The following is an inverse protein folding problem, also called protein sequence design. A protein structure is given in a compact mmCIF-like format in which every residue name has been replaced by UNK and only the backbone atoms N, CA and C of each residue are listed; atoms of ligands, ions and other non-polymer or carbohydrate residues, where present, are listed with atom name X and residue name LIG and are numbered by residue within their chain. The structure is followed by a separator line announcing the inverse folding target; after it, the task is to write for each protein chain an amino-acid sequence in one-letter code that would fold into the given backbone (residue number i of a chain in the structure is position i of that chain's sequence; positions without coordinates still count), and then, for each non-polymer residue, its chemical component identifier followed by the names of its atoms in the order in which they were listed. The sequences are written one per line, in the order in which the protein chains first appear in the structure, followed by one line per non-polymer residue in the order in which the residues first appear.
data_IF_015714437640
#
_entry.id   IF_015714437640
#
_cell.length_a   1.000
_cell.length_b   1.000
_cell.length_c   1.000
_cell.angle_alpha   90.00
_cell.angle_beta   90.00
_cell.angle_gamma   90.00
#
_symmetry.space_group_name_H-M   'P 1'
#
loop_
_entity.id
_entity.type
_entity.pdbx_description
1 polymer ?
#
# COMPACT_ATOMS: atom_id res chain seq x y z
N UNK A 1 7.75 18.76 -8.00
CA UNK A 1 7.40 18.45 -6.63
C UNK A 1 6.57 19.54 -6.70
N UNK A 2 7.03 20.92 -6.75
CA UNK A 2 6.46 21.94 -5.61
C UNK A 2 4.57 21.92 -6.78
N UNK A 3 4.42 21.70 -8.07
CA UNK A 3 3.30 21.57 -8.16
C UNK A 3 2.28 20.89 -7.71
N UNK A 4 2.59 19.75 -7.24
CA UNK A 4 2.13 18.76 -6.43
C UNK A 4 1.72 18.73 -5.41
N UNK A 5 2.62 19.13 -4.22
CA UNK A 5 2.86 19.73 -3.05
C UNK A 5 1.58 20.97 -3.07
N UNK A 6 1.56 21.70 -3.55
CA UNK A 6 0.32 22.82 -3.38
C UNK A 6 -0.76 22.48 -3.84
N UNK A 7 -0.60 21.18 -4.88
CA UNK A 7 -2.10 20.88 -5.41
C UNK A 7 -2.92 20.00 -3.85
N UNK A 8 -1.99 19.10 -3.26
CA UNK A 8 -2.27 18.63 -2.51
C UNK A 8 -2.31 19.86 -0.66
N UNK A 9 -1.74 20.78 -0.92
CA UNK A 9 -2.44 22.34 0.50
C UNK A 9 -3.24 22.59 -0.21
N UNK A 10 -3.44 22.82 -1.56
CA UNK A 10 -5.10 23.27 -1.90
C UNK A 10 -6.18 22.50 -1.67
N UNK A 11 -5.75 21.58 -0.91
CA UNK A 11 -7.32 20.04 -1.34
C UNK A 11 -7.75 19.43 -2.33
N UNK A 12 -6.14 19.58 -2.90
CA UNK A 12 -6.50 17.91 -3.63
C UNK A 12 -5.95 16.52 -3.25
N UNK A 13 -6.34 15.82 -4.06
CA UNK A 13 -5.75 14.49 -3.61
C UNK A 13 -5.21 13.70 -4.60
N UNK A 14 -4.08 12.87 -4.03
CA UNK A 14 -2.96 12.34 -5.18
C UNK A 14 -3.11 10.63 -4.45
N UNK A 15 -3.46 10.21 -5.30
CA UNK A 15 -2.71 8.85 -5.30
C UNK A 15 -1.62 8.11 -6.32
N UNK A 16 -0.37 7.77 -5.24
CA UNK A 16 0.78 7.16 -5.95
C UNK A 16 0.56 5.59 -5.63
N UNK A 17 1.04 4.70 -6.93
CA UNK A 17 1.24 3.29 -7.06
C UNK A 17 2.73 3.44 -7.80
N UNK A 18 3.33 2.33 -7.17
CA UNK A 18 4.30 2.11 -7.57
C UNK A 18 4.66 0.42 -7.76
N UNK A 19 5.74 0.18 -8.46
CA UNK A 19 5.79 -1.95 -8.44
C UNK A 19 6.35 -2.32 -7.96
N UNK A 20 6.85 -3.26 -7.39
CA UNK A 20 8.07 -4.28 -7.25
C UNK A 20 9.73 -3.43 -7.68
N UNK A 21 10.67 -3.21 -6.97
CA UNK A 21 11.87 -3.23 -6.71
C UNK A 21 12.01 -1.00 -6.79
N UNK A 22 10.96 -0.44 -6.41
CA UNK A 22 10.94 0.36 -5.95
C UNK A 22 10.69 1.38 -6.22
N UNK A 23 11.59 3.02 -6.36
CA UNK A 23 11.53 4.00 -7.12
C UNK A 23 13.14 4.07 -8.00
N UNK A 24 14.41 2.43 -7.77
CA UNK A 24 15.28 2.36 -7.93
C UNK A 24 15.11 1.83 -9.49
N UNK A 25 14.24 0.43 -9.50
CA UNK A 25 13.53 0.26 -10.30
C UNK A 25 12.90 0.96 -11.44
N UNK A 26 12.38 1.82 -10.81
CA UNK A 26 11.21 2.36 -11.97
C UNK A 26 11.75 3.78 -11.94
N UNK A 27 13.45 4.11 -12.05
CA UNK A 27 14.11 5.21 -12.17
C UNK A 27 13.35 6.51 -12.37
N UNK A 28 12.96 6.80 -10.69
CA UNK A 28 12.50 7.96 -9.93
C UNK A 28 12.85 8.23 -8.81
N UNK A 29 12.07 9.64 -8.80
CA UNK A 29 12.51 10.37 -7.27
C UNK A 29 11.28 10.64 -6.52
N UNK A 30 10.50 9.20 -6.61
CA UNK A 30 9.01 10.31 -5.88
C UNK A 30 8.86 9.89 -4.56
N UNK A 31 10.22 9.49 -3.96
CA UNK A 31 10.46 9.20 -2.34
C UNK A 31 10.48 10.60 -1.75
N UNK A 32 11.37 11.50 -2.39
CA UNK A 32 11.33 12.96 -1.94
C UNK A 32 10.14 13.79 -2.06
N UNK A 33 9.11 13.60 -3.00
CA UNK A 33 8.04 13.78 -1.89
C UNK A 33 6.88 13.11 -0.75
N UNK A 34 6.93 12.05 -0.93
CA UNK A 34 6.64 11.12 -0.13
C UNK A 34 7.10 11.12 1.45
N UNK A 35 8.20 11.28 1.47
CA UNK A 35 8.95 11.14 2.65
C UNK A 35 8.22 12.50 3.49
N UNK A 36 8.05 13.65 3.01
CA UNK A 36 7.21 14.60 3.73
C UNK A 36 6.23 14.24 4.30
N UNK A 37 5.31 13.26 4.05
CA UNK A 37 4.42 12.55 4.82
C UNK A 37 4.61 11.44 5.34
N UNK A 38 6.05 11.04 5.62
CA UNK A 38 6.21 9.70 6.65
C UNK A 38 6.05 8.86 5.76
N UNK A 39 5.88 8.64 4.35
CA UNK A 39 5.45 7.90 3.59
C UNK A 39 7.03 6.90 2.63
N UNK A 40 7.72 6.37 2.77
CA UNK A 40 8.63 5.56 1.69
C UNK A 40 8.13 4.26 1.14
N UNK A 41 8.94 4.36 -0.13
CA UNK A 41 8.48 3.21 -1.09
C UNK A 41 9.69 2.55 -1.48
N UNK A 42 10.16 1.36 -0.75
CA UNK A 42 11.19 0.66 -0.33
C UNK A 42 11.66 -0.55 -2.07
N UNK A 43 12.95 -0.48 -1.97
CA UNK A 43 13.63 -1.26 -3.09
C UNK A 43 13.22 -2.59 -3.39
N UNK A 44 12.11 -3.22 -2.61
CA UNK A 44 11.90 -4.74 -2.75
C UNK A 44 11.03 -5.23 -3.61
N UNK A 45 10.48 -6.44 -3.14
CA UNK A 45 9.54 -7.46 -3.87
C UNK A 45 8.77 -8.25 -3.04
N UNK A 46 6.92 -8.49 -2.80
CA UNK A 46 6.91 -8.80 -1.83
C UNK A 46 6.40 -10.35 -2.75
N UNK A 47 6.53 -11.78 -1.90
CA UNK A 47 6.60 -12.96 -2.50
C UNK A 47 5.48 -13.84 -1.86
N UNK A 48 4.87 -14.31 -2.11
CA UNK A 48 4.05 -15.38 -1.57
C UNK A 48 5.42 -16.78 -0.66
N UNK A 49 5.27 -17.02 0.63
CA UNK A 49 5.91 -17.99 1.45
C UNK A 49 5.70 -19.28 0.85
N UNK A 50 4.67 -20.00 0.42
CA UNK A 50 4.18 -21.07 0.14
C UNK A 50 3.56 -20.64 -1.06
N UNK A 51 3.49 -22.29 -2.11
CA UNK A 51 2.65 -22.09 -3.21
C UNK A 51 1.29 -22.39 -3.16
N UNK A 52 -0.11 -21.83 -3.92
CA UNK A 52 -1.25 -21.22 -3.39
C UNK A 52 -1.54 -21.01 -4.52
N UNK A 53 -2.47 -21.50 -5.52
CA UNK A 53 -3.19 -21.13 -6.40
C UNK A 53 -2.73 -20.39 -7.72
N UNK A 54 -1.76 -19.37 -7.80
CA UNK A 54 -0.91 -18.44 -8.41
C UNK A 54 0.20 -19.26 -9.34
N UNK A 55 0.77 -19.01 -10.42
CA UNK A 55 2.28 -19.75 -10.41
C UNK A 55 2.98 -18.61 -10.34
N UNK A 56 3.41 -17.34 -10.46
CA UNK A 56 4.47 -16.92 -10.37
C UNK A 56 4.27 -16.28 -8.80
N UNK A 57 5.48 -16.78 -7.55
CA UNK A 57 6.38 -16.35 -6.73
C UNK A 57 5.46 -14.52 -5.96
N UNK A 58 5.74 -13.83 -7.00
CA UNK A 58 4.86 -12.64 -6.42
C UNK A 58 3.76 -12.02 -6.73
N UNK A 59 2.71 -13.30 -7.32
CA UNK A 59 1.39 -13.32 -7.13
C UNK A 59 1.00 -13.74 -5.88
N UNK A 60 1.15 -12.74 -4.70
CA UNK A 60 1.09 -13.27 -3.24
C UNK A 60 -0.45 -12.93 -2.99
N UNK A 61 -1.37 -13.95 -2.26
CA UNK A 61 -2.21 -13.80 -1.89
C UNK A 61 -1.96 -13.50 -0.46
N UNK A 62 -2.84 -11.94 -0.39
CA UNK A 62 -3.23 -11.44 1.52
C UNK A 62 -4.53 -11.45 1.92
N UNK A 63 -4.57 -12.70 2.87
CA UNK A 63 -6.36 -13.10 2.83
C UNK A 63 -6.22 -12.26 4.56
N UNK A 64 -5.53 -11.96 5.29
CA UNK A 64 -5.77 -11.12 6.47
C UNK A 64 -4.34 -9.61 6.62
N UNK A 65 -4.21 -8.95 5.53
CA UNK A 65 -3.88 -7.57 5.37
C UNK A 65 -4.32 -6.66 5.80
N UNK A 66 -5.58 -6.75 6.23
CA UNK A 66 -6.50 -5.59 6.27
C UNK A 66 -5.94 -4.20 7.99
N UNK A 67 -5.16 -3.40 7.52
CA UNK A 67 -4.74 -3.27 9.08
C UNK A 67 -5.95 -1.56 9.54
N UNK A 68 -6.51 -1.02 8.77
CA UNK A 68 -7.53 -0.37 9.19
C UNK A 68 -9.25 -0.85 8.78
N UNK A 69 -9.90 -0.76 9.96
CA UNK A 69 -11.51 -1.59 9.68
C UNK A 69 -12.47 -1.07 9.04
N UNK A 70 -11.98 0.76 8.22
CA UNK A 70 -12.59 1.47 7.51
C UNK A 70 -12.51 1.27 6.53
N UNK A 71 -11.32 0.14 5.64
CA UNK A 71 -11.02 -0.66 4.60
C UNK A 71 -12.49 -1.35 4.64
N UNK A 72 -12.78 -2.17 5.49
CA UNK A 72 -13.54 -3.23 5.65
C UNK A 72 -15.02 -2.77 5.35
N UNK A 73 -15.17 -1.56 6.32
CA UNK A 73 -16.50 -0.68 6.18
C UNK A 73 -17.23 -0.06 4.78
N UNK A 74 -15.55 0.51 4.52
CA UNK A 74 -16.32 0.55 2.67
C UNK A 74 -16.51 -0.20 1.75
N UNK A 75 -15.68 -0.95 2.06
CA UNK A 75 -15.69 -2.65 1.03
C UNK A 75 -17.05 -3.41 1.45
N UNK A 76 -18.18 -2.85 2.57
CA UNK A 76 -19.42 -3.34 2.86
C UNK A 76 -18.86 -4.94 3.28
N UNK A 77 -17.62 -5.14 3.79
CA UNK A 77 -17.28 -6.34 4.18
C UNK A 77 -18.52 -6.44 5.91
N UNK A 78 -18.45 -7.55 6.21
CA UNK A 78 -19.20 -7.85 7.44
C UNK A 78 -18.25 -8.13 8.17
N UNK A 79 -17.71 -7.12 9.07
CA UNK A 79 -16.58 -7.65 9.93
C UNK A 79 -17.06 -8.46 11.24
N UNK A 80 -16.48 -9.54 10.93
CA UNK A 80 -16.77 -10.50 11.83
C UNK A 80 -15.48 -10.24 13.50
N UNK A 81 -16.02 -10.91 14.39
CA UNK A 81 -15.31 -10.29 15.64
C UNK A 81 -14.13 -11.18 16.19
N UNK A 82 -13.91 -11.66 15.01
CA UNK A 82 -13.00 -12.55 15.22
C UNK A 82 -11.59 -11.79 14.76
N UNK A 83 -11.79 -10.63 14.27
CA UNK A 83 -10.60 -9.51 13.92
C UNK A 83 -10.52 -8.94 15.08
N UNK A 84 -10.99 -8.61 16.37
CA UNK A 84 -11.18 -8.11 17.11
C UNK A 84 -10.20 -8.05 18.01
N UNK A 85 -9.83 -9.48 17.99
CA UNK A 85 -8.71 -9.97 19.37
C UNK A 85 -7.66 -9.41 19.11
N UNK A 86 -7.37 -9.05 17.59
CA UNK A 86 -5.68 -8.37 16.85
C UNK A 86 -5.59 -6.78 17.05
N UNK A 87 -6.20 -6.21 17.91
CA UNK A 87 -6.22 -4.97 18.11
C UNK A 87 -6.22 -4.79 19.21
N UNK A 88 -6.13 -5.44 19.96
CA UNK A 88 -5.38 -5.02 21.75
C UNK A 88 -4.27 -5.46 22.08
#
# INVERSE_FOLDING_TARGET
MESIGRFLTNGGAVLVMMSEGGEQEADTNINFLLEEFGIVVNNDAVIRSIFYKYFDPKEALISNGVLNRSIAIAAKKTVTSEQQSNSQ
#
